data_IF_411323227426
#
_entry.id   IF_411323227426
#
_cell.length_a   1.000
_cell.length_b   1.000
_cell.length_c   1.000
_cell.angle_alpha   90.00
_cell.angle_beta   90.00
_cell.angle_gamma   90.00
#
_symmetry.space_group_name_H-M   'P 1'
#
loop_
_entity.id
_entity.type
_entity.pdbx_description
1 polymer ?
#
# COMPACT_ATOMS: atom_id res chain seq x y z
N UNK A 1 7.80 -4.31 20.24
CA UNK A 1 6.78 -5.11 19.93
C UNK A 1 7.09 -5.64 18.16
N UNK A 2 7.00 -6.88 18.10
CA UNK A 2 6.79 -7.72 16.74
C UNK A 2 6.41 -6.52 15.48
N UNK A 3 7.50 -6.30 14.19
CA UNK A 3 6.64 -6.10 13.19
C UNK A 3 7.34 -6.84 12.07
N UNK A 4 5.98 -7.44 11.31
CA UNK A 4 6.46 -7.76 10.24
C UNK A 4 6.53 -7.03 9.09
N UNK A 5 7.81 -7.41 7.76
CA UNK A 5 7.86 -6.93 6.65
C UNK A 5 6.61 -7.56 5.42
N UNK A 6 6.97 -6.40 4.55
CA UNK A 6 6.32 -6.94 3.24
C UNK A 6 7.43 -6.81 2.57
N UNK A 7 7.37 -8.27 1.51
CA UNK A 7 8.12 -8.71 0.62
C UNK A 7 7.09 -9.07 -0.52
N UNK A 8 8.00 -8.53 -2.13
CA UNK A 8 6.95 -9.12 -2.90
C UNK A 8 7.85 -9.89 -3.66
N UNK A 9 7.62 -11.37 -3.63
CA UNK A 9 8.58 -12.84 -4.57
C UNK A 9 7.22 -13.01 -5.80
N UNK A 10 8.03 -13.90 -6.98
CA UNK A 10 7.48 -13.82 -7.73
C UNK A 10 6.09 -13.07 -8.50
N UNK A 11 5.93 -11.92 -8.40
CA UNK A 11 4.67 -11.16 -9.03
C UNK A 11 3.56 -11.63 -7.60
N UNK A 12 4.04 -11.51 -6.32
CA UNK A 12 2.84 -11.82 -5.26
C UNK A 12 3.50 -11.59 -4.10
N UNK A 13 2.67 -10.59 -3.43
CA UNK A 13 2.57 -9.83 -2.39
C UNK A 13 2.78 -10.52 -1.11
N UNK A 14 3.45 -10.63 -0.47
CA UNK A 14 3.53 -11.27 1.22
C UNK A 14 3.88 -10.66 2.17
N UNK A 15 2.74 -10.87 3.74
CA UNK A 15 3.59 -10.21 4.38
C UNK A 15 3.83 -10.95 5.54
N UNK A 16 4.87 -10.82 6.30
CA UNK A 16 5.86 -11.88 6.97
C UNK A 16 4.35 -11.90 8.38
N UNK A 17 4.10 -13.25 9.46
CA UNK A 17 3.27 -13.37 10.45
C UNK A 17 4.22 -14.15 11.21
N UNK A 18 3.74 -14.82 12.66
CA UNK A 18 4.58 -15.48 13.26
C UNK A 18 4.94 -16.93 12.92
N UNK A 19 3.64 -17.18 11.90
CA UNK A 19 3.99 -18.72 11.38
C UNK A 19 4.56 -19.01 9.77
N UNK A 20 5.17 -18.26 9.27
CA UNK A 20 5.42 -18.07 8.19
C UNK A 20 4.86 -16.46 7.46
N UNK A 21 5.20 -16.50 6.04
CA UNK A 21 4.90 -15.46 5.18
C UNK A 21 2.80 -16.01 4.39
N UNK A 22 2.59 -14.59 4.88
CA UNK A 22 0.86 -14.54 4.51
C UNK A 22 0.53 -14.01 2.92
N UNK A 23 0.29 -14.82 2.15
CA UNK A 23 0.00 -14.22 0.92
C UNK A 23 -0.82 -13.46 0.94
N UNK A 24 -0.77 -12.39 -0.06
CA UNK A 24 -1.89 -11.59 -0.41
C UNK A 24 -2.38 -11.48 -0.96
N UNK A 25 -1.65 -11.70 -2.61
CA UNK A 25 -1.90 -11.95 -3.73
C UNK A 25 -1.38 -11.26 -4.50
N UNK A 26 -2.13 -11.47 -6.08
CA UNK A 26 -0.82 -10.89 -6.75
C UNK A 26 -0.88 -8.99 -7.19
N UNK A 27 0.66 -9.32 -7.36
CA UNK A 27 1.19 -7.24 -7.12
C UNK A 27 0.29 -6.78 -8.27
N UNK A 28 0.20 -7.34 -9.81
CA UNK A 28 -0.23 -6.42 -10.47
C UNK A 28 -1.87 -5.75 -10.09
N UNK A 29 -2.89 -7.05 -9.39
CA UNK A 29 -4.07 -6.82 -8.61
C UNK A 29 -3.94 -5.20 -7.96
N UNK A 30 -2.71 -5.49 -7.33
CA UNK A 30 -2.63 -4.20 -5.94
C UNK A 30 -2.15 -2.78 -6.73
N UNK A 31 -1.72 -3.31 -8.17
CA UNK A 31 -0.99 -1.76 -8.69
C UNK A 31 -2.05 -1.52 -9.27
N UNK A 32 -3.12 -2.11 -9.78
CA UNK A 32 -3.98 -1.95 -10.60
C UNK A 32 -5.31 -1.23 -9.51
N UNK A 33 -5.35 -1.58 -7.69
CA UNK A 33 -6.35 -1.37 -7.15
C UNK A 33 -5.86 0.16 -6.31
N UNK A 34 -4.02 0.58 -6.53
CA UNK A 34 -4.01 1.89 -5.91
C UNK A 34 -3.84 2.65 -7.28
N UNK A 35 -3.92 2.17 -8.68
CA UNK A 35 -4.29 2.77 -9.49
C UNK A 35 -3.12 3.24 -10.65
N UNK A 36 -1.84 2.22 -10.18
CA UNK A 36 -1.06 2.06 -10.76
C UNK A 36 0.20 1.94 -10.39
N UNK A 37 1.61 1.63 -10.94
CA UNK A 37 2.77 1.32 -10.25
C UNK A 37 3.75 2.61 -9.09
N UNK A 38 2.86 4.04 -9.91
CA UNK A 38 3.62 5.29 -9.33
C UNK A 38 2.26 5.88 -8.69
N UNK A 39 2.42 6.72 -7.65
CA UNK A 39 1.40 7.54 -7.03
C UNK A 39 2.29 9.47 -7.10
N UNK A 40 1.35 10.21 -6.88
CA UNK A 40 1.79 11.36 -7.42
C UNK A 40 1.03 12.30 -6.00
N UNK A 41 1.77 12.81 -5.32
CA UNK A 41 1.31 13.47 -4.18
C UNK A 41 0.93 14.69 -4.90
N UNK A 42 -0.05 14.61 -5.10
CA UNK A 42 -0.25 16.59 -5.45
C UNK A 42 -0.63 17.83 -4.58
N UNK A 43 -0.37 18.85 -4.48
CA UNK A 43 -0.28 20.15 -3.51
C UNK A 43 -1.83 20.39 -3.62
N UNK A 44 -2.06 20.31 -2.45
CA UNK A 44 -3.77 21.54 -2.33
C UNK A 44 -3.34 22.76 -3.15
N UNK A 45 -5.15 22.98 -3.81
CA UNK A 45 -5.13 24.58 -3.94
C UNK A 45 -4.70 25.46 -3.41
N UNK A 46 -5.07 25.39 -2.16
CA UNK A 46 -4.69 25.99 -0.75
C UNK A 46 -3.29 26.61 -0.51
N UNK A 47 -2.78 25.42 -0.52
CA UNK A 47 -1.35 25.05 -0.13
C UNK A 47 -0.83 26.10 -1.15
N UNK A 48 -1.24 25.90 -2.77
CA UNK A 48 -0.49 26.90 -3.85
C UNK A 48 -0.50 28.65 -3.57
N UNK A 49 -1.69 29.04 -3.36
CA UNK A 49 -1.75 29.77 -3.07
C UNK A 49 -1.94 30.71 -2.11
N UNK A 50 -1.17 29.71 -0.80
CA UNK A 50 -0.40 30.28 0.37
C UNK A 50 0.57 30.93 0.24
N UNK A 51 1.21 29.90 -0.87
CA UNK A 51 3.06 29.88 -0.93
C UNK A 51 3.17 29.87 -2.40
N UNK A 52 3.02 30.82 -3.31
CA UNK A 52 2.87 31.25 -4.25
C UNK A 52 4.90 31.30 -4.70
N UNK A 53 5.37 31.74 -3.78
CA UNK A 53 7.19 31.39 -3.89
C UNK A 53 7.91 30.15 -3.89
N UNK A 54 7.19 29.20 -3.59
CA UNK A 54 7.01 27.70 -4.13
C UNK A 54 7.04 27.06 -5.94
N UNK A 55 8.05 26.96 -5.87
CA UNK A 55 8.06 26.36 -7.05
C UNK A 55 6.75 24.88 -7.31
N UNK A 56 6.21 24.86 -7.44
CA UNK A 56 5.50 23.37 -8.16
C UNK A 56 5.09 22.77 -9.00
N UNK A 57 6.16 23.83 -10.00
CA UNK A 57 6.01 22.90 -11.28
C UNK A 57 6.38 21.78 -11.80
N UNK A 58 6.93 21.01 -10.62
CA UNK A 58 7.46 19.34 -10.66
C UNK A 58 6.01 18.27 -10.05
N UNK A 59 4.78 19.35 -10.14
CA UNK A 59 3.38 18.89 -9.56
C UNK A 59 3.23 17.33 -8.34
N UNK A 60 4.39 17.75 -8.09
CA UNK A 60 4.45 16.86 -6.47
C UNK A 60 5.30 16.30 -6.37
N UNK A 61 5.57 15.19 -5.36
CA UNK A 61 6.15 14.05 -4.91
C UNK A 61 5.79 12.76 -5.55
N UNK A 62 6.61 12.14 -6.40
CA UNK A 62 6.41 10.65 -7.14
C UNK A 62 6.66 9.52 -6.83
N UNK A 63 6.14 8.81 -5.78
CA UNK A 63 6.26 7.60 -4.96
C UNK A 63 6.19 5.98 -6.32
N UNK A 64 7.45 5.08 -6.24
CA UNK A 64 7.45 3.52 -6.25
C UNK A 64 6.30 2.98 -5.33
N UNK A 65 5.00 2.37 -6.07
CA UNK A 65 4.23 1.79 -5.04
C UNK A 65 5.19 0.58 -4.98
N UNK A 66 6.06 0.03 -5.23
CA UNK A 66 6.49 -1.40 -5.03
C UNK A 66 7.44 -0.88 -4.13
N UNK A 67 8.46 0.09 -3.99
CA UNK A 67 9.18 0.51 -3.25
C UNK A 67 8.50 1.17 -2.09
N UNK A 68 7.28 1.56 -2.25
CA UNK A 68 6.33 1.81 -0.76
C UNK A 68 6.17 0.46 0.28
N UNK A 69 5.37 -0.57 -0.79
CA UNK A 69 5.05 -1.48 0.02
C UNK A 69 6.54 -2.36 0.72
N UNK A 70 7.95 -2.45 0.05
CA UNK A 70 8.77 -3.25 0.92
C UNK A 70 9.60 -2.40 2.00
N UNK A 71 9.08 -1.12 2.37
CA UNK A 71 9.04 -0.17 3.29
C UNK A 71 7.97 -0.45 4.45
N UNK A 72 7.02 -1.37 4.04
CA UNK A 72 5.79 -1.39 4.97
C UNK A 72 6.11 -2.18 5.81
N UNK A 73 5.94 -2.29 7.46
CA UNK A 73 5.55 -2.94 8.45
C UNK A 73 4.55 -2.69 9.24
N UNK A 74 3.94 -4.57 9.54
CA UNK A 74 2.58 -4.25 10.13
C UNK A 74 2.92 -4.61 11.98
N UNK A 75 2.18 -4.78 13.05
CA UNK A 75 2.10 -5.33 14.21
C UNK A 75 1.20 -6.11 14.17
N UNK A 76 1.38 -6.94 15.04
CA UNK A 76 0.90 -8.50 15.21
C UNK A 76 -0.59 -8.40 15.26
N UNK A 77 -1.20 -7.67 15.59
CA UNK A 77 -2.60 -7.29 15.58
C UNK A 77 -3.32 -7.16 14.26
N UNK A 78 -2.77 -6.42 13.32
CA UNK A 78 -3.36 -6.39 12.12
C UNK A 78 -2.29 -8.06 10.81
N UNK A 79 -1.70 -8.02 11.40
CA UNK A 79 -1.11 -9.06 10.62
C UNK A 79 -2.30 -10.82 11.21
N UNK A 80 -2.35 -10.83 12.17
CA UNK A 80 -3.47 -11.52 13.00
C UNK A 80 -5.03 -11.71 12.13
N UNK A 81 -5.22 -10.18 12.11
CA UNK A 81 -6.21 -9.66 10.88
C UNK A 81 -6.44 -10.01 9.70
N UNK A 82 -5.40 -10.18 9.01
CA UNK A 82 -5.03 -10.41 7.70
C UNK A 82 -5.34 -11.65 7.59
N UNK A 83 -4.84 -12.28 8.34
CA UNK A 83 -4.62 -13.83 8.62
C UNK A 83 -5.79 -14.57 9.04
N UNK A 84 -7.40 -14.03 9.33
CA UNK A 84 -8.34 -14.20 9.67
C UNK A 84 -9.30 -14.53 8.17
N UNK A 85 -8.65 -13.29 7.93
CA UNK A 85 -9.71 -13.62 6.46
C UNK A 85 -8.92 -13.78 5.12
N UNK A 86 -10.13 -14.79 4.11
CA UNK A 86 -9.51 -15.35 2.98
C UNK A 86 -8.87 -14.71 1.94
N UNK A 87 -7.60 -15.25 1.35
CA UNK A 87 -6.84 -14.44 0.17
C UNK A 87 -7.92 -15.09 -1.51
N UNK A 88 -8.52 -15.70 -1.37
CA UNK A 88 -9.45 -15.80 -2.66
C UNK A 88 -10.26 -14.07 -2.82
N UNK A 89 -10.38 -14.05 -3.93
CA UNK A 89 -11.43 -13.08 -4.36
C UNK A 89 -12.53 -13.96 -4.57
N UNK A 90 -13.92 -13.23 -4.46
CA UNK A 90 -15.03 -13.68 -4.83
C UNK A 90 -15.54 -13.32 -6.18
N UNK A 91 -16.05 -14.15 -6.44
CA UNK A 91 -16.57 -13.97 -8.17
C UNK A 91 -17.86 -12.42 -8.10
N UNK A 92 -17.55 -11.45 -6.95
CA UNK A 92 -18.52 -10.72 -7.12
C UNK A 92 -17.57 -9.34 -7.04
N UNK A 93 -16.38 -9.69 -6.29
CA UNK A 93 -15.29 -8.57 -5.96
C UNK A 93 -13.77 -8.36 -6.65
N UNK A 94 -13.36 -7.45 -6.86
CA UNK A 94 -12.03 -7.06 -7.75
C UNK A 94 -10.87 -7.72 -7.06
N UNK A 95 -11.14 -7.71 -5.29
CA UNK A 95 -9.92 -7.90 -4.58
C UNK A 95 -10.36 -8.91 -3.51
N UNK A 96 -9.28 -9.31 -3.08
CA UNK A 96 -10.04 -10.40 -2.12
C UNK A 96 -10.06 -9.52 -0.35
N UNK A 97 -10.85 -9.91 0.23
CA UNK A 97 -10.99 -9.89 1.80
C UNK A 97 -9.57 -9.31 2.38
N UNK A 98 -8.51 -10.31 2.27
CA UNK A 98 -7.27 -9.97 2.89
C UNK A 98 -6.66 -9.04 1.86
N UNK A 99 -6.54 -8.90 0.28
CA UNK A 99 -5.82 -8.05 -0.58
C UNK A 99 -6.72 -6.48 0.21
N UNK A 100 -7.95 -6.06 -0.40
CA UNK A 100 -8.59 -5.18 0.60
C UNK A 100 -7.75 -4.49 1.46
N UNK A 101 -7.53 -5.06 2.94
CA UNK A 101 -7.63 -4.61 3.92
C UNK A 101 -6.07 -4.13 3.53
N UNK A 102 -4.97 -4.86 2.93
CA UNK A 102 -3.73 -4.70 2.59
C UNK A 102 -3.62 -2.95 1.81
N UNK A 103 -4.08 -3.13 0.34
CA UNK A 103 -4.59 -2.26 -0.44
C UNK A 103 -4.39 -0.92 0.65
N UNK A 104 -5.67 -1.33 1.52
CA UNK A 104 -6.37 0.20 1.74
C UNK A 104 -5.51 0.58 3.58
N UNK A 105 -4.77 -0.15 3.52
CA UNK A 105 -3.59 0.14 4.35
C UNK A 105 -2.08 0.98 3.70
N UNK A 106 -2.19 0.62 2.47
CA UNK A 106 -1.29 1.31 1.50
C UNK A 106 -1.36 2.36 0.78
N UNK A 107 -2.51 2.66 0.58
CA UNK A 107 -3.26 3.88 0.37
C UNK A 107 -3.24 4.89 1.44
N UNK A 108 -3.39 4.42 2.67
CA UNK A 108 -3.51 5.68 3.65
C UNK A 108 -2.06 5.68 3.57
N UNK A 109 -1.08 4.91 3.42
CA UNK A 109 0.60 5.71 3.55
C UNK A 109 1.00 5.84 3.02
N UNK A 110 0.64 6.05 1.46
CA UNK A 110 0.96 7.38 0.07
C UNK A 110 0.24 7.86 0.52
N UNK A 111 -0.98 8.27 1.10
CA UNK A 111 -1.99 9.46 1.50
C UNK A 111 -1.11 10.71 2.10
N UNK A 112 -0.18 9.76 3.13
CA UNK A 112 -0.10 10.71 4.65
C UNK A 112 1.66 10.69 4.41
N UNK A 113 2.49 9.68 3.33
CA UNK A 113 3.36 9.45 4.13
C UNK A 113 4.06 8.44 4.89
N UNK A 114 4.90 7.71 4.49
CA UNK A 114 5.61 6.96 5.73
C UNK A 114 6.18 7.95 7.27
N UNK A 115 5.70 7.79 8.05
CA UNK A 115 6.22 8.43 9.69
C UNK A 115 7.61 7.93 9.76
#
# INVERSE_FOLDING_TARGET
MTRYETVVEDDTVYVGAPDGRLEVGDLEVVLSAVGGPSWTITYSDEAVEQYPEMDTSDQGLTVDVVDMMHTMTFGERFVETMAAHPAETPPEDDLSPRMGLFVGKLLENLENGVD
#
